data_IF_969982282720
#
_entry.id   IF_969982282720
#
_cell.length_a   1.000
_cell.length_b   1.000
_cell.length_c   1.000
_cell.angle_alpha   90.00
_cell.angle_beta   90.00
_cell.angle_gamma   90.00
#
_symmetry.space_group_name_H-M   'P 1'
#
loop_
_entity.id
_entity.type
_entity.pdbx_description
1 polymer ?
#
# COMPACT_ATOMS: atom_id res chain seq x y z
N UNK A 1 -15.30 16.69 -13.54
CA UNK A 1 -14.55 15.41 -13.04
C UNK A 1 -14.75 15.24 -11.56
N UNK A 2 -15.81 13.91 -11.81
CA UNK A 2 -15.98 13.10 -10.21
C UNK A 2 -14.56 12.77 -9.78
N UNK A 3 -13.73 13.68 -8.77
CA UNK A 3 -12.98 12.78 -7.71
C UNK A 3 -13.96 11.74 -7.58
N UNK A 4 -13.67 10.71 -7.67
CA UNK A 4 -13.66 9.15 -6.81
C UNK A 4 -12.50 9.89 -5.64
N UNK A 5 -12.83 10.52 -4.53
CA UNK A 5 -11.69 10.41 -3.46
C UNK A 5 -12.23 8.44 -3.53
N UNK A 6 -10.80 7.72 -3.91
CA UNK A 6 -10.56 6.20 -3.67
C UNK A 6 -10.68 6.09 -2.16
N UNK A 7 -11.80 5.29 -1.44
CA UNK A 7 -11.92 5.32 -0.01
C UNK A 7 -10.83 5.07 0.08
N UNK A 8 -10.04 5.92 0.98
CA UNK A 8 -8.30 5.34 1.61
C UNK A 8 -8.52 6.36 2.30
N UNK A 9 -8.78 5.91 3.71
CA UNK A 9 -8.94 6.22 5.18
C UNK A 9 -7.60 6.84 5.77
N UNK A 10 -6.18 6.09 5.86
CA UNK A 10 -5.53 6.30 6.95
C UNK A 10 -4.23 7.08 5.81
N UNK A 11 -4.82 7.49 4.16
CA UNK A 11 -3.53 8.15 3.19
C UNK A 11 -2.48 7.59 2.77
N UNK A 12 -2.77 6.09 2.76
CA UNK A 12 -1.09 5.21 2.38
C UNK A 12 -0.88 4.51 1.19
N UNK A 13 -2.07 5.10 -0.03
CA UNK A 13 -2.46 4.60 -1.27
C UNK A 13 -3.07 2.95 -1.34
N UNK A 14 -3.40 2.61 -0.72
CA UNK A 14 -3.97 1.27 -0.69
C UNK A 14 -5.49 1.51 -0.57
N UNK A 15 -6.49 1.37 -1.56
CA UNK A 15 -7.70 1.85 -0.97
C UNK A 15 -8.48 0.67 -0.50
N UNK A 16 -9.07 1.44 0.97
CA UNK A 16 -10.24 0.32 1.94
C UNK A 16 -11.17 -0.86 1.28
N UNK A 17 -11.35 -0.88 0.11
CA UNK A 17 -11.81 -1.87 -0.39
C UNK A 17 -10.76 -2.94 -0.68
N UNK A 18 -9.72 -2.72 -0.77
CA UNK A 18 -8.45 -3.86 -1.21
C UNK A 18 -8.37 -4.66 0.25
N UNK A 19 -8.56 -4.20 1.29
CA UNK A 19 -8.29 -4.09 2.54
C UNK A 19 -9.60 -4.93 3.47
N UNK A 20 -10.50 -5.58 2.49
CA UNK A 20 -11.47 -6.53 2.83
C UNK A 20 -10.76 -7.70 2.28
N UNK A 21 -9.66 -8.73 3.16
CA UNK A 21 -9.13 -9.37 2.95
C UNK A 21 -9.61 -10.90 3.08
N UNK A 22 -10.65 -10.93 3.56
CA UNK A 22 -11.65 -12.64 3.60
C UNK A 22 -12.96 -11.86 2.70
N UNK A 23 -13.48 -10.63 2.18
CA UNK A 23 -14.12 -10.72 1.15
C UNK A 23 -15.63 -10.63 1.77
N UNK A 24 -15.96 -10.35 3.08
CA UNK A 24 -16.90 -10.75 3.86
C UNK A 24 -17.50 -9.02 4.06
N UNK A 25 -17.18 -8.06 3.02
CA UNK A 25 -17.50 -6.55 3.39
C UNK A 25 -17.51 -6.02 5.23
N UNK A 26 -16.64 -6.27 6.40
CA UNK A 26 -16.85 -6.17 7.13
C UNK A 26 -14.85 -5.81 7.69
N UNK A 27 -14.64 -4.30 6.67
CA UNK A 27 -13.30 -3.87 7.06
C UNK A 27 -12.86 -3.96 8.68
N UNK A 28 -13.58 -3.87 9.60
CA UNK A 28 -13.35 -3.31 10.97
C UNK A 28 -12.77 -4.80 11.48
N UNK A 29 -12.60 -6.49 10.69
CA UNK A 29 -12.22 -7.28 11.40
C UNK A 29 -11.32 -7.95 10.62
N UNK A 30 -10.90 -7.48 9.54
CA UNK A 30 -9.34 -7.61 8.38
C UNK A 30 -8.28 -6.47 9.56
N UNK A 31 -7.15 -7.64 10.28
CA UNK A 31 -5.77 -6.92 10.89
C UNK A 31 -4.82 -8.32 10.62
N UNK A 32 -4.19 -7.15 9.78
CA UNK A 32 -2.62 -8.01 9.49
C UNK A 32 -1.78 -8.60 10.35
N UNK A 33 -1.68 -7.49 11.83
CA UNK A 33 -0.73 -7.34 12.59
C UNK A 33 -1.19 -7.92 14.21
N UNK A 34 -2.83 -8.03 14.52
CA UNK A 34 -3.42 -8.43 15.54
C UNK A 34 -3.36 -7.57 16.32
N UNK A 35 -3.14 -5.94 15.96
CA UNK A 35 -3.21 -4.60 16.86
C UNK A 35 -4.47 -4.15 16.94
N UNK A 36 -4.57 -2.86 17.81
CA UNK A 36 -5.76 -2.51 17.93
C UNK A 36 -7.06 -1.36 16.91
N UNK A 37 -6.09 -1.72 15.86
CA UNK A 37 -6.50 -0.55 14.44
C UNK A 37 -6.87 -2.01 13.63
N UNK A 38 -7.54 -1.70 12.78
CA UNK A 38 -7.74 -2.75 11.01
C UNK A 38 -7.00 -1.88 10.07
N UNK A 39 -6.74 -2.67 9.18
CA UNK A 39 -5.80 -2.70 7.65
C UNK A 39 -6.15 -0.74 7.59
N UNK A 40 -7.35 -1.26 7.16
CA UNK A 40 -8.26 0.53 6.66
C UNK A 40 -7.87 1.38 7.54
N UNK A 41 -7.34 1.63 8.68
CA UNK A 41 -7.25 3.04 9.25
C UNK A 41 -6.05 2.72 9.53
N UNK A 42 -4.98 1.48 9.80
CA UNK A 42 -3.56 1.67 10.09
C UNK A 42 -2.63 2.02 9.06
N UNK A 43 -1.44 2.77 9.06
CA UNK A 43 -0.62 3.07 7.89
C UNK A 43 0.33 2.08 7.44
N UNK A 44 0.84 0.94 8.80
CA UNK A 44 1.63 0.04 9.18
C UNK A 44 1.28 -1.16 9.15
N UNK A 45 0.58 -1.99 8.28
CA UNK A 45 -0.65 -2.88 8.68
C UNK A 45 -0.11 -4.11 8.92
N UNK A 46 1.43 -4.03 9.00
CA UNK A 46 1.68 -5.68 9.16
C UNK A 46 3.02 -5.53 10.38
N UNK A 47 2.85 -3.86 11.14
CA UNK A 47 3.78 -3.44 12.08
C UNK A 47 5.23 -4.06 11.79
N UNK A 48 5.64 -4.21 10.54
CA UNK A 48 7.20 -4.56 10.23
C UNK A 48 8.00 -3.21 10.99
N UNK A 49 7.23 -2.38 10.83
CA UNK A 49 8.41 -0.45 10.69
C UNK A 49 8.11 0.21 9.56
N UNK A 50 8.02 -0.02 8.58
CA UNK A 50 7.72 0.50 7.18
C UNK A 50 6.09 1.17 7.37
N UNK A 51 5.88 2.56 6.78
CA UNK A 51 4.89 2.45 6.16
C UNK A 51 4.28 1.72 5.20
N UNK A 52 2.94 1.63 5.03
CA UNK A 52 2.26 0.69 4.07
C UNK A 52 2.69 1.86 2.45
N UNK A 53 2.33 3.19 3.13
CA UNK A 53 2.98 3.84 1.74
C UNK A 53 4.39 4.15 1.29
N UNK A 54 5.48 3.65 2.33
CA UNK A 54 6.66 3.42 2.13
C UNK A 54 7.08 1.74 1.34
N UNK A 55 5.95 1.64 0.82
CA UNK A 55 6.71 0.04 0.86
C UNK A 55 6.28 -0.10 -0.96
N UNK A 56 6.28 0.75 -1.68
CA UNK A 56 6.10 1.04 -2.97
C UNK A 56 7.75 0.95 -3.89
N UNK A 57 8.05 -0.51 -3.80
CA UNK A 57 9.63 -0.33 -3.77
C UNK A 57 9.55 -1.21 -5.06
N UNK A 58 8.82 -1.59 -6.08
CA UNK A 58 8.85 -1.82 -7.49
C UNK A 58 9.72 -1.11 -8.40
N UNK A 59 10.53 -1.06 -9.34
CA UNK A 59 11.20 -0.43 -10.55
C UNK A 59 9.69 0.26 -11.21
N UNK A 60 10.13 1.58 -11.25
CA UNK A 60 8.93 2.68 -11.73
C UNK A 60 8.73 2.15 -13.30
N UNK A 61 7.70 1.60 -13.33
CA UNK A 61 7.02 1.14 -14.56
C UNK A 61 6.77 2.39 -15.51
N UNK A 62 5.97 3.73 -15.04
CA UNK A 62 6.45 5.00 -15.49
C UNK A 62 7.80 5.93 -15.72
N UNK A 63 8.51 6.10 -16.25
CA UNK A 63 9.72 6.90 -16.81
C UNK A 63 9.02 8.22 -16.79
N UNK A 64 7.95 8.59 -16.80
CA UNK A 64 7.31 10.26 -17.47
C UNK A 64 7.17 10.88 -16.29
N UNK A 65 6.99 10.27 -15.20
CA UNK A 65 6.41 11.25 -13.64
C UNK A 65 7.15 11.20 -13.05
N UNK A 66 7.52 12.10 -11.94
CA UNK A 66 8.90 12.37 -11.16
C UNK A 66 8.46 12.22 -9.85
N UNK A 67 8.24 11.42 -9.20
CA UNK A 67 7.19 10.91 -7.91
C UNK A 67 8.06 11.23 -7.26
N UNK A 68 9.18 11.37 -6.72
CA UNK A 68 10.54 11.87 -5.62
C UNK A 68 10.56 13.25 -6.02
N UNK A 69 10.01 14.16 -7.44
CA UNK A 69 10.40 15.06 -7.65
C UNK A 69 12.17 15.69 -7.55
N UNK A 70 12.90 15.03 -7.95
CA UNK A 70 14.34 15.80 -8.03
C UNK A 70 14.47 16.12 -9.29
N UNK A 71 13.30 15.69 -10.29
CA UNK A 71 13.86 16.19 -11.67
C UNK A 71 14.35 15.23 -12.68
N UNK A 72 14.52 13.90 -12.05
CA UNK A 72 15.33 12.66 -12.92
C UNK A 72 13.83 12.10 -12.73
N UNK A 73 12.87 11.46 -13.84
CA UNK A 73 11.61 10.37 -13.42
C UNK A 73 12.28 9.07 -13.97
N UNK A 74 13.42 8.88 -14.17
CA UNK A 74 13.89 7.74 -14.84
C UNK A 74 14.72 6.94 -13.29
N UNK A 75 14.98 7.98 -12.16
CA UNK A 75 15.40 6.73 -11.00
C UNK A 75 14.44 6.84 -9.94
N UNK A 76 12.92 6.97 -9.97
CA UNK A 76 12.00 6.96 -8.95
C UNK A 76 12.19 5.71 -8.62
N UNK A 77 11.74 4.95 -7.26
CA UNK A 77 11.63 3.99 -7.02
C UNK A 77 9.65 3.81 -6.69
N UNK A 78 9.56 2.79 -6.83
CA UNK A 78 7.71 2.38 -6.74
C UNK A 78 7.11 2.96 -7.98
N UNK A 79 5.65 2.30 -8.10
CA UNK A 79 4.85 2.72 -9.43
C UNK A 79 3.53 4.06 -8.94
N UNK A 80 3.78 3.98 -7.59
CA UNK A 80 2.52 4.32 -6.84
C UNK A 80 1.47 3.52 -6.40
N UNK A 81 2.05 2.38 -6.37
CA UNK A 81 0.93 1.07 -5.74
C UNK A 81 1.59 -0.03 -5.45
N UNK A 82 1.33 0.55 -3.97
CA UNK A 82 2.00 -0.38 -2.61
C UNK A 82 1.23 -2.47 -3.02
N UNK A 83 -0.02 -2.20 -3.79
CA UNK A 83 -0.99 -3.43 -3.52
C UNK A 83 -0.41 -4.49 -3.70
N UNK A 84 0.78 -4.28 -5.11
CA UNK A 84 1.36 -5.31 -5.58
C UNK A 84 3.19 -5.63 -5.45
N UNK A 85 3.79 -4.54 -4.56
CA UNK A 85 5.07 -5.13 -4.09
C UNK A 85 5.53 -6.13 -3.41
N UNK A 86 6.04 -6.97 -3.85
CA UNK A 86 6.48 -7.95 -3.07
C UNK A 86 7.74 -8.47 -3.55
N UNK A 87 8.62 -8.22 -2.38
CA UNK A 87 10.07 -7.67 -2.25
C UNK A 87 11.02 -9.33 -2.04
N UNK A 88 10.22 -10.23 -1.60
CA UNK A 88 10.52 -11.72 -1.40
C UNK A 88 10.42 -12.70 -2.38
N UNK A 89 9.18 -12.89 -3.09
CA UNK A 89 8.93 -13.13 -4.31
C UNK A 89 7.87 -14.40 -3.85
N UNK A 90 6.86 -14.16 -2.52
CA UNK A 90 6.28 -15.51 -2.33
C UNK A 90 5.05 -15.21 -2.44
N UNK A 91 4.37 -14.33 -2.96
CA UNK A 91 3.23 -14.04 -3.42
C UNK A 91 2.13 -13.09 -2.37
N UNK A 92 2.85 -12.70 -1.67
CA UNK A 92 2.28 -11.38 -0.58
C UNK A 92 2.36 -10.63 -0.84
N UNK A 93 1.94 -9.27 -0.97
CA UNK A 93 2.51 -7.95 -1.28
C UNK A 93 2.96 -7.54 0.61
N UNK A 94 4.36 -6.72 0.11
CA UNK A 94 4.93 -6.23 1.50
C UNK A 94 3.87 -5.36 3.07
N UNK A 95 2.94 -4.88 2.25
CA UNK A 95 2.08 -3.99 3.24
C UNK A 95 1.14 -5.04 4.11
N UNK A 96 1.16 -6.64 3.26
CA UNK A 96 0.10 -7.72 4.46
C UNK A 96 1.52 -9.23 4.71
N UNK A 97 2.86 -8.39 4.59
CA UNK A 97 4.09 -9.62 4.81
C UNK A 97 5.48 -8.85 5.55
N UNK A 98 5.37 -10.29 6.76
CA UNK A 98 6.52 -9.09 7.81
C UNK A 98 7.47 -9.50 7.47
N UNK A 99 8.18 -9.80 6.47
CA UNK A 99 9.75 -10.65 6.19
C UNK A 99 10.45 -10.46 5.33
#
# INVERSE_FOLDING_TARGET
LLESEENDHDFDNVPSHLEDLDGDLDLTNDNTDDDPYADFVDSDDDDDGTLTIDEDLEPDSDLTDDRDGDGDPTNDIGDGDPTNDDTDGDGTPNYLDTD
#
